data_IF_796960837904
#
_entry.id   IF_796960837904
#
_cell.length_a   1.000
_cell.length_b   1.000
_cell.length_c   1.000
_cell.angle_alpha   90.00
_cell.angle_beta   90.00
_cell.angle_gamma   90.00
#
_symmetry.space_group_name_H-M   'P 1'
#
loop_
_entity.id
_entity.type
_entity.pdbx_description
1 polymer ?
#
# COMPACT_ATOMS: atom_id res chain seq x y z
N UNK A 1 -0.32 -4.37 48.70
CA UNK A 1 -0.94 -5.34 49.11
C UNK A 1 -0.48 -6.32 47.79
N UNK A 2 0.83 -7.11 47.74
CA UNK A 2 1.17 -8.25 47.19
C UNK A 2 0.38 -9.47 46.70
N UNK A 3 -0.31 -10.09 45.65
CA UNK A 3 -0.70 -10.86 45.67
C UNK A 3 0.23 -12.18 44.87
N UNK A 4 0.49 -13.24 45.52
CA UNK A 4 0.94 -13.92 44.46
C UNK A 4 0.17 -15.48 44.44
N UNK A 5 0.30 -15.01 42.94
CA UNK A 5 -0.53 -16.60 42.28
C UNK A 5 0.47 -17.89 42.16
N UNK A 6 0.32 -19.05 43.02
CA UNK A 6 0.86 -20.26 42.60
C UNK A 6 0.29 -20.95 41.87
N UNK A 7 1.18 -21.84 40.79
CA UNK A 7 0.46 -22.75 39.83
C UNK A 7 0.97 -24.25 40.36
N UNK A 8 0.30 -24.76 40.52
CA UNK A 8 0.70 -26.32 40.77
C UNK A 8 0.80 -27.32 39.73
N UNK A 9 1.99 -28.33 39.76
CA UNK A 9 1.97 -28.78 38.10
C UNK A 9 1.26 -30.87 38.58
N UNK A 10 0.14 -31.02 37.98
CA UNK A 10 -0.39 -31.91 37.76
C UNK A 10 0.08 -32.75 36.87
N UNK A 11 1.40 -33.96 36.82
CA UNK A 11 1.61 -35.13 36.36
C UNK A 11 0.65 -36.06 36.12
N UNK A 12 0.28 -36.23 35.06
CA UNK A 12 0.09 -37.66 34.96
C UNK A 12 0.36 -38.65 33.92
N UNK A 13 0.78 -39.11 34.26
CA UNK A 13 1.95 -40.65 33.22
C UNK A 13 0.22 -41.49 33.61
N UNK A 14 0.26 -41.97 32.24
CA UNK A 14 -0.23 -43.20 31.82
C UNK A 14 0.75 -44.28 30.68
N UNK A 15 1.07 -44.72 31.01
CA UNK A 15 1.64 -45.95 29.90
C UNK A 15 0.74 -46.90 29.39
N UNK A 16 0.25 -47.32 28.19
CA UNK A 16 0.01 -48.48 27.71
C UNK A 16 0.04 -48.77 26.59
N UNK A 17 0.95 -49.99 26.01
CA UNK A 17 0.95 -50.05 25.14
C UNK A 17 0.20 -51.42 24.44
N UNK A 18 0.00 -51.53 23.02
CA UNK A 18 -0.14 -52.64 22.67
C UNK A 18 -0.89 -52.60 21.54
N UNK A 19 -0.35 -53.16 20.75
CA UNK A 19 -0.29 -53.62 19.03
C UNK A 19 -1.46 -54.34 18.79
N UNK A 20 -2.09 -53.73 17.67
CA UNK A 20 -2.57 -54.69 16.80
C UNK A 20 -2.80 -54.54 15.33
N UNK A 21 -2.24 -55.21 14.40
CA UNK A 21 -1.93 -54.84 13.29
C UNK A 21 -3.62 -55.51 12.28
N UNK A 22 -4.46 -54.96 11.86
CA UNK A 22 -5.57 -54.84 10.69
C UNK A 22 -5.15 -54.64 9.45
N UNK A 23 -4.73 -55.31 8.78
CA UNK A 23 -5.36 -55.61 7.38
C UNK A 23 -6.85 -55.39 6.69
N UNK A 24 -7.29 -54.00 6.63
CA UNK A 24 -8.28 -54.29 5.92
C UNK A 24 -8.13 -53.75 4.58
N UNK A 25 -8.62 -54.44 3.67
CA UNK A 25 -8.58 -54.05 2.21
C UNK A 25 -9.40 -53.03 2.48
N UNK A 26 -9.44 -51.90 1.66
CA UNK A 26 -9.98 -50.74 1.43
C UNK A 26 -10.89 -51.34 -0.48
N UNK A 27 -12.71 -51.73 -0.48
CA UNK A 27 -12.40 -51.69 -1.39
C UNK A 27 -12.42 -50.74 -2.76
N UNK A 28 -11.70 -51.80 -3.63
CA UNK A 28 -11.48 -50.44 -4.99
C UNK A 28 -12.35 -49.75 -5.82
N UNK A 29 -12.20 -48.34 -5.52
CA UNK A 29 -13.62 -47.50 -6.50
C UNK A 29 -13.14 -48.02 -7.54
N UNK A 30 -14.16 -48.48 -8.98
CA UNK A 30 -13.43 -48.70 -10.05
C UNK A 30 -13.31 -47.35 -9.78
N UNK A 31 -12.16 -46.89 -11.45
CA UNK A 31 -11.63 -46.06 -11.90
C UNK A 31 -12.84 -45.13 -12.67
N UNK A 32 -13.65 -44.36 -12.35
CA UNK A 32 -14.52 -43.72 -13.54
C UNK A 32 -13.64 -42.91 -14.45
N UNK A 33 -13.51 -43.38 -15.90
CA UNK A 33 -12.88 -43.15 -16.90
C UNK A 33 -13.94 -41.49 -17.43
N UNK A 34 -13.37 -40.84 -16.64
CA UNK A 34 -13.70 -39.62 -16.58
C UNK A 34 -12.53 -39.15 -18.01
N UNK A 35 -12.81 -39.20 -18.88
CA UNK A 35 -12.36 -38.96 -20.30
C UNK A 35 -12.51 -36.98 -20.04
N UNK A 36 -11.21 -36.68 -19.70
CA UNK A 36 -10.93 -35.47 -19.62
C UNK A 36 -10.98 -34.80 -21.07
N UNK A 37 -12.21 -34.04 -21.36
CA UNK A 37 -12.31 -33.40 -22.42
C UNK A 37 -11.20 -32.86 -22.58
N UNK A 38 -9.99 -32.34 -23.60
CA UNK A 38 -9.75 -31.37 -23.40
C UNK A 38 -9.96 -30.26 -23.73
N UNK A 39 -9.32 -28.78 -22.74
CA UNK A 39 -10.65 -27.63 -22.76
C UNK A 39 -9.94 -27.55 -23.82
N UNK A 40 -10.73 -26.94 -24.66
CA UNK A 40 -10.19 -26.15 -26.13
C UNK A 40 -8.69 -25.08 -26.09
N UNK A 41 -7.82 -25.59 -26.05
CA UNK A 41 -6.78 -24.97 -26.48
C UNK A 41 -7.06 -23.59 -27.23
N UNK A 42 -7.80 -22.31 -26.21
CA UNK A 42 -7.73 -21.27 -26.78
C UNK A 42 -6.21 -21.29 -28.20
N UNK A 43 -6.74 -21.50 -29.73
CA UNK A 43 -5.68 -21.21 -30.48
C UNK A 43 -5.45 -19.44 -30.02
N UNK A 44 -4.24 -19.27 -29.38
CA UNK A 44 -3.50 -18.06 -29.36
C UNK A 44 -3.68 -17.50 -30.69
N UNK A 45 -5.25 -16.85 -30.73
CA UNK A 45 -5.03 -16.00 -32.09
C UNK A 45 -3.87 -15.14 -31.95
N UNK A 46 -3.33 -15.20 -33.22
CA UNK A 46 -1.88 -14.74 -33.97
C UNK A 46 -3.07 -12.80 -33.91
N UNK A 47 -2.90 -11.93 -33.10
CA UNK A 47 -3.74 -10.99 -33.08
C UNK A 47 -1.90 -10.51 -34.03
N UNK A 48 -2.03 -10.00 -35.03
CA UNK A 48 -1.32 -9.55 -35.35
C UNK A 48 -1.13 -7.87 -35.27
N UNK A 49 0.22 -8.12 -34.72
CA UNK A 49 0.86 -7.06 -33.35
C UNK A 49 0.38 -5.79 -34.67
N UNK A 50 0.00 -4.92 -34.40
CA UNK A 50 -0.57 -3.82 -34.90
C UNK A 50 0.92 -2.81 -34.82
N UNK A 51 1.08 -2.89 -35.98
CA UNK A 51 2.99 -2.19 -36.18
C UNK A 51 3.27 -0.73 -35.71
N UNK A 52 1.66 0.05 -35.78
CA UNK A 52 1.39 1.52 -35.20
C UNK A 52 1.31 1.16 -34.05
N UNK A 53 1.33 0.01 -32.40
CA UNK A 53 1.42 0.07 -31.45
C UNK A 53 2.90 0.18 -31.12
N UNK A 54 4.01 -0.84 -32.08
CA UNK A 54 5.20 -0.57 -31.75
C UNK A 54 5.87 0.70 -32.21
N UNK A 55 5.17 1.21 -33.00
CA UNK A 55 6.39 2.73 -33.63
C UNK A 55 5.85 3.71 -32.24
N UNK A 56 4.51 3.73 -31.83
CA UNK A 56 3.85 4.49 -30.51
C UNK A 56 4.53 4.35 -29.22
N UNK A 57 5.20 3.14 -28.77
CA UNK A 57 6.03 2.46 -27.85
C UNK A 57 7.52 3.26 -27.86
N UNK A 58 8.26 3.22 -29.54
CA UNK A 58 9.53 3.29 -29.91
C UNK A 58 9.58 5.10 -29.62
N UNK A 59 8.43 5.80 -30.06
CA UNK A 59 8.26 7.03 -30.13
C UNK A 59 8.46 7.54 -28.66
N UNK A 60 7.43 7.10 -27.78
CA UNK A 60 7.09 7.49 -26.22
C UNK A 60 8.33 6.89 -25.36
N UNK A 61 8.90 6.15 -25.58
CA UNK A 61 9.96 5.41 -24.88
C UNK A 61 11.10 5.88 -25.33
N UNK A 62 11.42 6.65 -26.25
CA UNK A 62 12.80 7.16 -26.82
C UNK A 62 13.06 8.36 -25.66
N UNK A 63 14.75 8.67 -25.84
CA UNK A 63 15.39 9.53 -24.79
C UNK A 63 15.22 11.10 -25.55
N UNK A 64 14.54 10.90 -26.19
CA UNK A 64 13.98 12.19 -27.08
C UNK A 64 12.79 13.11 -25.89
N UNK A 65 11.87 11.95 -25.31
CA UNK A 65 10.87 12.20 -24.31
C UNK A 65 11.06 12.45 -23.14
N UNK A 66 12.09 12.26 -22.59
CA UNK A 66 13.30 12.49 -21.67
C UNK A 66 12.23 12.26 -20.36
N UNK A 67 11.78 10.96 -20.08
CA UNK A 67 10.46 10.34 -19.13
C UNK A 67 9.44 11.09 -19.28
N UNK A 68 9.01 12.25 -20.08
CA UNK A 68 7.81 12.50 -19.73
C UNK A 68 7.06 13.34 -18.64
N UNK A 69 8.02 13.41 -17.80
CA UNK A 69 7.69 13.88 -16.29
C UNK A 69 6.73 15.19 -16.71
N UNK A 70 5.92 15.08 -15.69
CA UNK A 70 4.88 16.44 -15.42
C UNK A 70 5.76 17.53 -15.52
N UNK A 71 5.51 18.78 -16.02
CA UNK A 71 5.79 20.00 -16.28
C UNK A 71 7.66 20.27 -16.89
N UNK A 72 7.88 19.02 -17.52
CA UNK A 72 8.88 19.26 -18.37
C UNK A 72 8.78 19.34 -20.03
N UNK A 73 9.48 19.66 -20.49
CA UNK A 73 10.01 19.10 -22.26
C UNK A 73 9.49 18.21 -22.44
N UNK A 74 9.54 17.13 -21.74
CA UNK A 74 9.15 15.69 -21.91
C UNK A 74 7.36 15.79 -21.75
N UNK A 75 7.14 16.07 -21.34
CA UNK A 75 4.96 16.38 -20.97
C UNK A 75 5.00 17.35 -22.46
N UNK A 76 5.88 18.38 -22.82
CA UNK A 76 5.51 18.96 -24.03
C UNK A 76 5.32 18.08 -25.21
N UNK A 77 6.21 17.70 -25.19
CA UNK A 77 6.58 16.54 -26.48
C UNK A 77 5.85 15.69 -26.18
N UNK A 78 5.26 14.55 -25.16
CA UNK A 78 3.95 14.25 -25.53
C UNK A 78 3.04 14.53 -25.62
N UNK A 79 2.42 15.72 -24.62
CA UNK A 79 1.07 16.31 -25.11
C UNK A 79 1.04 16.58 -26.71
N UNK A 80 2.19 17.00 -27.05
CA UNK A 80 2.01 17.38 -29.20
C UNK A 80 1.63 16.48 -29.80
N UNK A 81 2.35 15.21 -29.50
CA UNK A 81 2.66 13.85 -30.19
C UNK A 81 0.84 13.58 -29.93
N UNK A 82 0.55 13.30 -29.23
CA UNK A 82 -1.20 12.53 -28.53
C UNK A 82 -1.98 13.36 -29.43
N UNK A 83 -1.82 14.51 -29.05
CA UNK A 83 -2.44 15.66 -29.60
C UNK A 83 -2.62 15.32 -31.50
N UNK A 84 -1.44 15.48 -32.00
CA UNK A 84 -1.23 14.85 -33.39
C UNK A 84 -1.98 13.91 -33.66
N UNK A 85 -1.40 12.93 -33.10
CA UNK A 85 -2.15 10.99 -33.02
C UNK A 85 -3.73 11.36 -33.48
N UNK A 86 -4.25 11.66 -32.10
CA UNK A 86 -5.88 12.42 -31.77
C UNK A 86 -6.79 13.14 -33.29
N UNK A 87 -5.76 13.93 -33.46
CA UNK A 87 -6.45 14.60 -34.89
C UNK A 87 -6.51 13.74 -35.90
N UNK A 88 -5.42 13.14 -36.08
CA UNK A 88 -5.18 11.72 -37.50
C UNK A 88 -6.01 10.84 -37.14
N UNK A 89 -6.61 10.16 -35.99
CA UNK A 89 -7.38 9.26 -36.26
C UNK A 89 -9.29 9.17 -36.27
N UNK A 90 -9.06 10.98 -35.58
CA UNK A 90 -10.41 11.52 -36.40
C UNK A 90 -10.93 12.17 -34.92
N UNK A 91 -10.27 11.79 -33.88
CA UNK A 91 -11.27 11.99 -32.09
C UNK A 91 -11.43 13.57 -32.75
N UNK A 92 -12.43 14.06 -31.93
CA UNK A 92 -12.67 15.32 -31.56
C UNK A 92 -12.30 15.74 -30.14
N UNK A 93 -12.00 16.64 -30.13
CA UNK A 93 -12.00 17.49 -28.47
C UNK A 93 -13.24 17.68 -27.70
N UNK A 94 -13.35 17.56 -26.36
CA UNK A 94 -14.55 17.06 -25.78
C UNK A 94 -15.02 18.48 -25.25
N UNK A 95 -13.92 19.68 -24.79
CA UNK A 95 -13.89 20.80 -24.70
C UNK A 95 -13.19 21.54 -25.70
N UNK A 96 -14.77 22.57 -26.08
CA UNK A 96 -14.14 23.75 -27.47
C UNK A 96 -13.49 22.88 -28.36
N UNK A 97 -12.24 23.60 -29.07
CA UNK A 97 -11.05 23.45 -29.92
C UNK A 97 -10.02 22.63 -29.00
N UNK A 98 -9.40 22.39 -27.90
CA UNK A 98 -8.38 21.96 -27.35
C UNK A 98 -8.73 20.32 -27.33
N UNK A 99 -7.80 19.66 -27.44
CA UNK A 99 -7.37 18.59 -26.42
C UNK A 99 -6.53 18.31 -25.30
N UNK A 100 -6.46 19.20 -24.43
CA UNK A 100 -5.77 19.86 -23.58
C UNK A 100 -6.21 20.16 -22.64
N UNK A 101 -6.50 19.95 -21.16
CA UNK A 101 -7.13 20.32 -19.98
C UNK A 101 -6.09 20.72 -19.54
N UNK A 102 -6.37 22.20 -19.02
CA UNK A 102 -4.89 22.48 -18.05
C UNK A 102 -5.11 22.21 -16.24
N UNK A 103 -4.47 21.64 -15.99
CA UNK A 103 -4.35 21.32 -14.80
C UNK A 103 -3.13 22.36 -13.85
N UNK A 104 -3.24 23.13 -13.10
CA UNK A 104 -2.34 23.82 -12.38
C UNK A 104 -1.43 23.12 -11.12
N UNK A 105 -0.51 22.51 -11.40
CA UNK A 105 0.32 21.69 -10.31
C UNK A 105 1.46 22.85 -9.82
N UNK A 106 1.40 22.26 -8.44
CA UNK A 106 2.76 22.76 -7.34
C UNK A 106 4.20 21.58 -7.27
N UNK A 107 4.78 22.02 -7.12
CA UNK A 107 6.46 21.33 -7.54
C UNK A 107 6.71 21.32 -5.74
N UNK A 108 6.87 20.81 -5.04
CA UNK A 108 7.55 20.81 -3.78
C UNK A 108 9.13 20.11 -3.59
N UNK A 109 10.17 20.93 -3.20
CA UNK A 109 11.02 19.95 -3.58
C UNK A 109 12.07 20.48 -1.91
N UNK A 110 12.08 19.39 -1.07
CA UNK A 110 12.72 19.68 0.34
C UNK A 110 14.10 19.54 -0.30
N UNK A 111 14.84 21.07 0.19
CA UNK A 111 16.05 21.24 0.59
C UNK A 111 16.81 20.95 1.15
N UNK A 112 16.11 20.49 2.50
CA UNK A 112 16.59 20.26 3.83
C UNK A 112 16.21 19.33 4.45
N UNK A 113 15.79 18.15 5.32
CA UNK A 113 15.08 17.49 5.84
C UNK A 113 16.07 17.05 7.21
N UNK A 114 15.96 17.75 8.35
CA UNK A 114 16.91 16.81 9.78
C UNK A 114 15.94 15.82 9.99
N UNK A 115 16.97 14.96 10.66
CA UNK A 115 16.63 13.66 11.05
C UNK A 115 15.70 13.93 12.17
N UNK A 116 15.08 13.01 12.91
CA UNK A 116 13.88 12.46 13.81
C UNK A 116 14.47 12.48 14.99
N UNK A 117 14.20 12.92 16.34
CA UNK A 117 14.38 12.20 17.40
C UNK A 117 13.43 12.22 18.26
N UNK A 118 13.44 10.81 18.42
CA UNK A 118 12.15 10.39 19.31
C UNK A 118 12.67 10.62 21.24
N UNK A 119 11.62 11.37 21.81
CA UNK A 119 12.42 11.52 23.55
C UNK A 119 11.45 10.51 24.22
N UNK A 120 11.49 10.19 25.83
CA UNK A 120 11.10 9.52 26.75
C UNK A 120 11.71 8.78 27.66
N UNK A 121 10.89 7.93 28.25
CA UNK A 121 11.64 6.52 28.95
C UNK A 121 12.45 5.83 28.15
N UNK A 122 13.79 5.42 28.29
CA UNK A 122 14.60 4.59 27.48
C UNK A 122 14.97 5.14 26.02
N UNK A 123 14.32 6.58 25.68
CA UNK A 123 14.92 7.33 24.94
C UNK A 123 16.48 8.18 25.58
N UNK A 124 16.85 8.98 24.55
CA UNK A 124 16.72 9.55 22.67
C UNK A 124 16.98 8.22 21.97
N UNK A 125 16.41 8.47 20.56
CA UNK A 125 16.57 7.62 19.72
C UNK A 125 16.56 8.43 18.65
N UNK A 126 16.92 8.22 17.38
CA UNK A 126 17.72 9.25 16.53
C UNK A 126 17.60 8.39 15.46
N UNK A 127 16.49 9.23 14.57
CA UNK A 127 16.53 7.73 12.70
C UNK A 127 16.89 9.24 12.02
N UNK A 128 17.96 8.65 11.20
CA UNK A 128 18.51 9.44 10.01
C UNK A 128 17.41 9.15 8.60
N UNK A 129 17.76 10.48 8.35
CA UNK A 129 16.54 11.01 6.74
C UNK A 129 17.57 10.43 6.05
N UNK A 130 16.49 9.34 5.13
CA UNK A 130 16.80 8.53 3.97
C UNK A 130 17.24 6.95 4.31
N UNK A 131 17.96 6.48 5.67
CA UNK A 131 18.17 5.35 5.93
C UNK A 131 17.38 4.65 6.72
N UNK A 132 16.51 5.40 7.77
CA UNK A 132 15.55 5.26 8.75
C UNK A 132 14.31 5.45 8.74
N UNK A 133 14.60 6.79 8.17
CA UNK A 133 13.08 7.35 8.15
C UNK A 133 13.10 8.21 6.52
N UNK A 134 11.58 8.37 6.35
CA UNK A 134 11.23 9.58 5.00
C UNK A 134 10.81 10.53 5.39
N UNK A 135 10.82 11.57 5.04
CA UNK A 135 9.93 12.83 5.67
C UNK A 135 9.46 13.79 4.35
N UNK A 136 8.32 13.92 4.10
CA UNK A 136 7.81 15.31 3.42
C UNK A 136 6.62 15.75 3.59
N UNK A 137 6.38 16.62 3.10
CA UNK A 137 5.15 17.60 3.27
C UNK A 137 4.32 17.92 1.72
N UNK A 138 3.32 17.82 2.16
CA UNK A 138 2.09 18.48 0.86
C UNK A 138 1.57 20.29 1.21
N UNK A 139 2.33 20.71 2.21
CA UNK A 139 2.02 22.42 2.36
C UNK A 139 2.91 23.40 1.58
N UNK A 140 2.23 24.05 0.90
CA UNK A 140 2.96 24.73 0.42
C UNK A 140 3.46 25.73 1.04
N UNK A 141 4.36 25.88 1.42
CA UNK A 141 5.31 26.96 2.97
C UNK A 141 7.26 26.57 2.50
N UNK A 142 7.49 27.27 2.71
CA UNK A 142 9.18 27.92 3.36
C UNK A 142 9.34 26.72 4.17
N UNK A 143 8.72 26.46 4.93
CA UNK A 143 9.15 25.57 6.38
C UNK A 143 8.45 24.90 6.82
N UNK A 144 8.39 23.36 6.64
CA UNK A 144 7.45 22.83 8.37
C UNK A 144 8.51 22.28 9.18
N UNK A 145 8.07 22.64 10.58
CA UNK A 145 8.89 21.82 12.10
C UNK A 145 7.51 21.32 12.56
N UNK A 146 7.87 20.13 13.32
CA UNK A 146 7.00 19.68 14.28
C UNK A 146 8.35 19.37 15.66
N UNK A 147 7.94 19.93 16.80
CA UNK A 147 9.02 20.38 18.03
C UNK A 147 8.07 19.61 18.81
N UNK A 148 8.44 19.01 20.21
CA UNK A 148 8.47 18.62 21.12
C UNK A 148 6.65 18.41 20.99
N UNK A 149 6.15 17.68 19.88
CA UNK A 149 4.71 16.93 19.98
C UNK A 149 4.61 15.65 20.62
N UNK A 150 3.59 15.45 21.46
CA UNK A 150 3.73 14.06 22.00
C UNK A 150 2.95 12.74 20.64
N UNK A 151 3.40 11.98 21.13
CA UNK A 151 3.21 10.62 20.20
C UNK A 151 1.79 9.64 20.47
N UNK A 152 0.85 9.65 19.88
CA UNK A 152 -0.33 8.73 20.03
C UNK A 152 -0.27 7.42 19.12
N UNK A 153 0.00 6.15 19.67
CA UNK A 153 -0.25 5.35 18.57
C UNK A 153 -1.75 5.24 18.04
N UNK A 154 -2.16 5.15 17.06
CA UNK A 154 -3.54 5.18 16.75
C UNK A 154 -3.89 3.24 15.61
N UNK A 155 -3.37 2.58 16.04
CA UNK A 155 -3.42 1.21 15.42
C UNK A 155 -3.29 1.67 14.11
N UNK A 156 -4.38 1.37 12.98
CA UNK A 156 -3.93 1.51 11.41
C UNK A 156 -4.42 2.73 11.29
N UNK A 157 -5.11 3.30 12.35
CA UNK A 157 -4.77 5.01 11.61
C UNK A 157 -6.62 5.66 10.49
N UNK A 158 -7.72 4.14 11.47
CA UNK A 158 -8.51 4.47 10.37
C UNK A 158 -9.78 4.50 10.10
N UNK A 159 -10.65 5.45 9.96
CA UNK A 159 -12.36 5.69 10.06
C UNK A 159 -13.10 5.06 9.43
N UNK A 160 -13.47 3.89 9.66
CA UNK A 160 -13.84 3.15 8.48
C UNK A 160 -15.75 2.19 9.33
N UNK A 161 -16.74 3.12 8.99
CA UNK A 161 -18.31 2.93 9.70
C UNK A 161 -18.79 1.74 9.12
N UNK A 162 -18.55 1.43 7.66
CA UNK A 162 -19.04 0.09 7.33
C UNK A 162 -18.40 -1.23 8.42
N UNK A 163 -16.91 -1.17 8.55
CA UNK A 163 -16.68 -2.12 9.75
C UNK A 163 -17.02 -1.92 10.89
N UNK A 164 -17.41 -0.77 11.45
CA UNK A 164 -17.75 -0.15 12.77
C UNK A 164 -16.19 -0.56 13.23
N UNK A 165 -15.23 -0.40 12.93
CA UNK A 165 -13.96 0.52 13.03
C UNK A 165 -13.38 1.72 13.23
N UNK A 166 -13.01 2.09 14.27
CA UNK A 166 -12.71 3.81 14.50
C UNK A 166 -11.18 3.44 15.35
N UNK A 167 -10.20 3.47 14.94
CA UNK A 167 -8.57 3.22 15.87
C UNK A 167 -8.60 5.00 16.34
N UNK A 168 -9.16 6.17 15.86
CA UNK A 168 -9.64 7.25 16.95
C UNK A 168 -9.83 7.43 18.17
N UNK A 169 -11.30 6.43 18.40
CA UNK A 169 -12.19 6.77 19.14
C UNK A 169 -11.58 6.13 20.84
N UNK A 170 -12.22 7.87 21.60
CA UNK A 170 -11.41 8.04 22.64
C UNK A 170 -9.75 8.85 22.80
N UNK A 171 -9.26 8.76 22.19
CA UNK A 171 -8.27 9.61 21.37
C UNK A 171 -8.52 10.88 21.26
N UNK A 172 -7.74 11.93 22.07
CA UNK A 172 -7.25 13.16 21.65
C UNK A 172 -5.62 13.12 20.98
N UNK A 173 -5.76 13.57 19.49
CA UNK A 173 -5.06 13.90 18.64
C UNK A 173 -4.58 14.70 18.39
N UNK A 174 -5.74 15.77 18.72
CA UNK A 174 -5.09 17.33 17.73
C UNK A 174 -3.73 17.97 18.29
N UNK A 175 -3.25 18.26 17.07
CA UNK A 175 -2.18 18.78 17.25
C UNK A 175 -0.85 18.27 18.23
N UNK A 176 -1.00 16.50 17.83
CA UNK A 176 0.18 15.41 18.07
C UNK A 176 0.55 15.07 17.02
N UNK A 177 1.61 14.35 17.19
CA UNK A 177 1.73 13.22 16.05
C UNK A 177 1.34 11.76 16.63
N UNK A 178 0.38 11.75 15.25
CA UNK A 178 -0.34 10.05 15.50
C UNK A 178 1.13 9.02 14.96
N UNK A 179 0.99 7.91 15.33
CA UNK A 179 2.10 6.73 15.04
C UNK A 179 0.76 5.22 14.39
N UNK A 180 1.32 5.01 13.45
CA UNK A 180 0.18 4.09 12.70
C UNK A 180 0.89 2.90 12.00
N UNK A 181 0.11 1.83 11.60
CA UNK A 181 0.53 0.62 10.91
C UNK A 181 0.65 1.03 9.47
N UNK A 182 1.14 1.02 8.46
CA UNK A 182 0.67 0.55 7.40
C UNK A 182 0.12 -0.46 6.60
N UNK A 183 -0.71 -0.37 5.49
CA UNK A 183 -2.30 -1.17 5.01
C UNK A 183 -3.18 -1.04 6.12
N UNK A 184 -4.12 -2.36 6.25
CA UNK A 184 -5.80 -1.83 6.95
C UNK A 184 -5.23 -3.39 7.67
N UNK A 185 -6.24 -3.59 8.62
CA UNK A 185 -6.48 -4.68 9.68
C UNK A 185 -7.04 -6.58 9.22
N UNK A 186 -7.39 -6.30 7.64
CA UNK A 186 -7.56 -7.30 6.95
C UNK A 186 -6.25 -8.08 6.57
N UNK A 187 -5.34 -6.97 6.40
CA UNK A 187 -3.78 -8.33 6.12
C UNK A 187 -3.41 -8.98 7.18
N UNK A 188 -3.37 -8.39 8.67
CA UNK A 188 -2.95 -9.23 9.66
C UNK A 188 -4.48 -10.19 9.61
N UNK A 189 -5.51 -10.29 9.70
CA UNK A 189 -6.19 -11.30 10.00
C UNK A 189 -6.22 -12.05 9.03
N UNK A 190 -6.15 -11.89 7.59
CA UNK A 190 -6.45 -12.57 6.32
C UNK A 190 -7.63 -13.10 6.69
N UNK A 191 -8.91 -12.41 7.34
CA UNK A 191 -10.72 -12.28 6.88
C UNK A 191 -10.97 -11.29 5.87
N UNK A 192 -11.95 -12.17 4.80
CA UNK A 192 -12.22 -11.77 3.62
C UNK A 192 -13.69 -10.79 4.29
N UNK A 193 -13.78 -10.96 5.12
CA UNK A 193 -14.93 -10.08 5.63
C UNK A 193 -14.26 -8.80 6.35
N UNK A 194 -13.58 -8.51 6.41
CA UNK A 194 -12.93 -7.54 7.57
C UNK A 194 -11.66 -6.91 6.47
N UNK A 195 -12.06 -5.92 5.87
CA UNK A 195 -11.38 -4.91 5.03
C UNK A 195 -10.60 -5.95 3.70
N UNK A 196 -11.58 -6.90 2.92
CA UNK A 196 -11.10 -7.55 2.04
C UNK A 196 -9.45 -8.55 2.00
N UNK A 197 -9.56 -8.64 3.61
CA UNK A 197 -8.63 -9.46 4.19
C UNK A 197 -7.28 -9.73 3.21
N UNK A 198 -6.42 -10.54 2.71
CA UNK A 198 -5.09 -10.00 2.11
C UNK A 198 -5.12 -9.09 0.75
N UNK A 199 -5.83 -8.65 1.03
CA UNK A 199 -6.47 -7.00 -0.63
C UNK A 199 -6.46 -5.63 0.28
N UNK A 200 -5.14 -4.84 0.47
CA UNK A 200 -5.53 -3.51 0.60
C UNK A 200 -6.72 -2.88 -0.06
N UNK A 201 -7.24 -2.58 0.96
CA UNK A 201 -8.35 -1.49 0.54
C UNK A 201 -8.03 -0.13 0.49
N UNK A 202 -8.24 1.07 0.22
CA UNK A 202 -7.70 1.86 0.07
C UNK A 202 -7.62 3.02 1.86
N UNK A 203 -8.37 2.25 2.66
CA UNK A 203 -8.07 2.63 4.48
C UNK A 203 -6.70 2.14 4.55
N UNK A 204 -5.93 1.02 3.41
CA UNK A 204 -4.68 0.79 4.01
C UNK A 204 -3.52 1.12 3.36
N UNK A 205 -4.04 2.40 2.47
CA UNK A 205 -3.12 3.60 1.55
C UNK A 205 -2.66 4.31 2.59
N UNK A 206 -1.24 4.90 1.82
CA UNK A 206 -0.29 5.65 2.67
C UNK A 206 -1.11 7.13 2.18
N UNK A 207 -1.70 7.65 1.55
CA UNK A 207 -2.66 9.02 0.94
C UNK A 207 -3.89 8.86 2.18
N UNK A 208 -4.88 7.78 2.16
CA UNK A 208 -5.88 7.50 3.11
C UNK A 208 -5.09 8.10 4.91
N UNK A 209 -3.94 7.58 4.76
CA UNK A 209 -3.19 7.53 6.40
C UNK A 209 -3.36 8.95 6.72
N UNK A 210 -2.21 9.92 5.94
CA UNK A 210 -2.17 11.62 5.89
C UNK A 210 -3.64 11.77 5.95
N UNK A 211 -4.53 11.74 5.23
CA UNK A 211 -5.60 12.17 4.95
C UNK A 211 -6.64 12.42 6.14
N UNK A 212 -6.47 10.93 6.75
CA UNK A 212 -6.93 10.60 8.06
C UNK A 212 -6.26 11.57 9.07
N UNK A 213 -5.20 11.47 9.28
CA UNK A 213 -4.69 12.05 10.50
C UNK A 213 -5.13 13.61 10.56
N UNK A 214 -5.06 14.10 9.12
CA UNK A 214 -5.16 15.61 8.95
C UNK A 214 -6.80 15.83 9.22
N UNK A 215 -7.38 14.93 9.23
CA UNK A 215 -9.34 15.36 9.27
C UNK A 215 -9.56 15.25 10.87
N UNK A 216 -8.65 14.31 11.50
CA UNK A 216 -8.69 13.95 13.23
C UNK A 216 -7.83 15.36 13.84
N UNK A 217 -6.55 16.54 12.91
CA UNK A 217 -6.32 17.81 13.36
C UNK A 217 -4.89 17.44 14.11
N UNK A 218 -4.46 16.42 13.49
CA UNK A 218 -2.64 15.46 14.22
C UNK A 218 -1.83 16.58 13.54
N UNK A 219 -0.64 17.23 13.88
CA UNK A 219 0.28 17.97 13.34
C UNK A 219 0.99 17.25 12.62
N UNK A 220 1.50 15.77 12.66
CA UNK A 220 2.53 14.87 12.15
C UNK A 220 1.50 13.43 12.02
N UNK A 221 2.12 12.47 10.73
CA UNK A 221 1.55 11.47 10.74
C UNK A 221 3.09 10.81 10.68
N UNK A 222 3.35 9.55 11.11
CA UNK A 222 4.14 8.46 11.15
C UNK A 222 3.97 7.23 10.48
N UNK A 223 4.11 6.94 9.97
CA UNK A 223 3.38 5.20 9.31
C UNK A 223 4.97 4.40 9.46
N UNK A 224 4.74 3.54 10.36
CA UNK A 224 5.53 2.18 10.22
C UNK A 224 5.43 1.56 9.13
N UNK A 225 7.02 1.13 8.45
CA UNK A 225 6.76 0.41 7.96
C UNK A 225 6.84 -0.61 7.56
N UNK A 226 6.01 -1.37 7.17
CA UNK A 226 6.91 -3.65 6.82
C UNK A 226 6.65 -3.69 6.03
N UNK A 227 7.66 -4.38 5.06
CA UNK A 227 8.05 -5.03 4.36
C UNK A 227 6.79 -5.65 2.97
N UNK A 228 6.56 -7.00 4.04
CA UNK A 228 4.99 -7.38 3.87
C UNK A 228 4.24 -7.10 4.04
N UNK A 229 3.14 -5.83 4.82
CA UNK A 229 1.99 -5.05 4.34
C UNK A 229 2.58 -4.18 3.42
N UNK A 230 3.23 -3.39 3.38
CA UNK A 230 3.57 -3.13 2.13
C UNK A 230 3.96 -3.45 0.77
N UNK A 231 4.44 -4.51 0.63
CA UNK A 231 4.53 -5.00 -0.59
C UNK A 231 6.13 -5.05 -1.53
N UNK A 232 6.72 -3.95 -0.59
CA UNK A 232 7.88 -3.43 -1.39
C UNK A 232 8.75 -3.39 0.21
N UNK A 233 10.35 -3.45 0.13
CA UNK A 233 11.26 -3.47 0.91
C UNK A 233 11.98 -1.89 1.11
N UNK A 234 12.24 -1.51 2.55
CA UNK A 234 12.61 -0.36 2.51
C UNK A 234 13.25 0.37 1.60
N UNK A 235 14.83 -0.18 1.08
CA UNK A 235 15.17 0.17 0.54
C UNK A 235 15.11 0.41 -1.26
N UNK A 236 13.61 0.66 -1.61
CA UNK A 236 13.02 0.75 -2.47
C UNK A 236 12.40 2.20 -2.17
N UNK A 237 12.95 2.62 -1.36
CA UNK A 237 11.99 4.32 -1.33
C UNK A 237 13.18 5.49 -1.67
#
# INVERSE_FOLDING_TARGET
>A
MKTSVKFSPLVMILAGALTLSACSKEPAVPASDSQVNPEPTAELVDTEFNPRLGEYIKTLASDEFQGRAPATKGEELTVAYLEQNFKRIGLKPIDGDSYKQPVSLVQIDPKQVSDMTLTGENLPQSFKYRDEMIAWTTRVTEQVSVEDSEMVFVGYGIVAPEYNWNDYEGLDVKGKTVVMFVNDPGYATQDPELFNGNAMTYYGRWTYKFEEAARQGAAMALIIHETAPASYGWFTN
#
